data_IF_390038616885
#
_entry.id   IF_390038616885
#
_cell.length_a   1.000
_cell.length_b   1.000
_cell.length_c   1.000
_cell.angle_alpha   90.00
_cell.angle_beta   90.00
_cell.angle_gamma   90.00
#
_symmetry.space_group_name_H-M   'P 1'
#
loop_
_entity.id
_entity.type
_entity.pdbx_description
1 polymer ?
#
# COMPACT_ATOMS: atom_id res chain seq x y z
N UNK A 1 1.35 -13.47 -12.96
CA UNK A 1 1.21 -13.88 -11.41
C UNK A 1 2.00 -13.47 -10.99
N UNK A 2 1.46 -12.45 -9.57
CA UNK A 2 2.06 -11.77 -8.62
C UNK A 2 2.55 -12.45 -7.52
N UNK A 3 4.30 -12.08 -7.20
CA UNK A 3 4.18 -12.65 -6.16
C UNK A 3 4.58 -11.50 -4.68
N UNK A 4 4.90 -11.83 -3.77
CA UNK A 4 4.94 -10.40 -2.61
C UNK A 4 6.08 -10.94 -1.70
N UNK A 5 7.15 -10.42 -1.49
CA UNK A 5 8.48 -10.74 -0.40
C UNK A 5 8.14 -10.12 0.70
N UNK A 6 8.17 -9.69 1.72
CA UNK A 6 7.72 -8.83 2.65
C UNK A 6 9.68 -8.99 3.50
N UNK A 7 10.20 -7.42 2.52
CA UNK A 7 11.91 -8.07 3.22
C UNK A 7 12.19 -5.88 3.86
N UNK A 8 13.40 -6.11 4.42
CA UNK A 8 13.73 -4.41 4.93
C UNK A 8 14.64 -4.42 3.91
N UNK A 9 14.87 -2.52 4.09
CA UNK A 9 15.60 -1.98 3.19
C UNK A 9 17.26 -2.15 3.66
N UNK A 10 17.87 -2.95 2.34
CA UNK A 10 19.05 -3.22 3.10
C UNK A 10 19.48 -4.49 3.65
N UNK A 11 18.21 -5.23 3.34
CA UNK A 11 18.96 -6.73 4.04
C UNK A 11 19.41 -7.71 2.80
N UNK A 12 19.67 -8.90 2.92
CA UNK A 12 20.17 -9.69 2.32
C UNK A 12 19.61 -9.62 0.76
N UNK A 13 17.94 -10.01 1.09
CA UNK A 13 16.63 -10.48 0.45
C UNK A 13 17.04 -8.82 -0.86
N UNK A 14 16.81 -7.70 0.02
CA UNK A 14 16.46 -6.18 -0.46
C UNK A 14 17.94 -6.32 -1.84
N UNK A 15 18.82 -6.57 -1.26
CA UNK A 15 20.13 -6.19 -1.85
C UNK A 15 20.93 -7.50 -3.37
N UNK A 16 19.76 -8.64 -3.47
CA UNK A 16 19.83 -9.64 -3.91
C UNK A 16 19.54 -9.02 -5.41
N UNK A 17 20.55 -9.30 -6.41
CA UNK A 17 20.43 -9.15 -7.96
C UNK A 17 18.72 -9.95 -8.33
N UNK A 18 18.72 -8.98 -9.41
CA UNK A 18 17.01 -9.45 -10.04
C UNK A 18 17.20 -11.11 -10.56
N UNK A 19 17.80 -11.26 -10.85
CA UNK A 19 18.38 -12.65 -11.94
C UNK A 19 18.47 -13.72 -10.31
N UNK A 20 18.70 -13.81 -9.73
CA UNK A 20 19.04 -14.57 -8.49
C UNK A 20 17.81 -14.36 -7.85
N UNK A 21 17.02 -13.25 -7.32
CA UNK A 21 16.27 -13.30 -6.62
C UNK A 21 15.03 -14.26 -7.42
N UNK A 22 14.54 -13.89 -8.93
CA UNK A 22 14.10 -14.53 -9.46
C UNK A 22 13.95 -15.63 -9.93
N UNK A 23 15.20 -16.71 -10.19
CA UNK A 23 15.62 -18.02 -9.88
C UNK A 23 14.96 -18.50 -8.77
N UNK A 24 15.26 -17.85 -7.28
CA UNK A 24 14.60 -18.60 -6.11
C UNK A 24 13.25 -18.42 -6.34
N UNK A 25 12.48 -17.40 -6.64
CA UNK A 25 11.22 -17.42 -6.48
C UNK A 25 10.43 -18.28 -7.58
N UNK A 26 11.43 -18.61 -8.66
CA UNK A 26 10.64 -19.71 -9.52
C UNK A 26 11.04 -20.91 -8.88
N UNK A 27 12.19 -21.22 -8.41
CA UNK A 27 11.69 -22.67 -7.68
C UNK A 27 10.89 -22.83 -6.31
N UNK A 28 10.94 -21.53 -5.94
CA UNK A 28 9.54 -21.74 -4.87
C UNK A 28 8.91 -22.07 -5.53
N UNK A 29 7.86 -21.47 -6.87
CA UNK A 29 6.81 -21.74 -7.19
C UNK A 29 6.36 -23.62 -7.43
N UNK A 30 7.75 -23.89 -8.00
CA UNK A 30 7.51 -24.96 -8.76
C UNK A 30 7.38 -26.22 -7.20
N UNK A 31 8.07 -25.95 -6.07
CA UNK A 31 8.30 -26.29 -5.10
C UNK A 31 7.30 -26.78 -3.84
N UNK A 32 6.12 -25.22 -4.49
CA UNK A 32 4.41 -25.59 -3.79
C UNK A 32 3.47 -25.80 -4.49
N UNK A 33 4.14 -25.83 -5.86
CA UNK A 33 3.01 -26.63 -6.97
C UNK A 33 2.46 -25.72 -7.55
N UNK A 34 2.51 -24.38 -7.38
CA UNK A 34 2.14 -23.67 -8.36
C UNK A 34 2.39 -23.18 -10.10
N UNK A 35 3.26 -23.94 -10.29
CA UNK A 35 4.02 -24.17 -11.47
C UNK A 35 4.52 -25.45 -11.96
N UNK A 36 4.21 -26.60 -12.85
CA UNK A 36 4.73 -27.55 -13.11
C UNK A 36 6.59 -27.79 -13.48
N UNK A 37 7.05 -26.64 -13.64
CA UNK A 37 8.50 -26.76 -13.96
C UNK A 37 9.31 -25.05 -14.33
N UNK A 38 9.85 -24.87 -13.92
CA UNK A 38 10.84 -23.60 -14.29
C UNK A 38 10.85 -23.42 -16.05
N UNK A 39 10.78 -23.86 -16.87
CA UNK A 39 10.86 -23.77 -18.06
C UNK A 39 9.28 -23.26 -18.70
N UNK A 40 8.61 -23.27 -18.29
CA UNK A 40 7.05 -22.84 -17.96
C UNK A 40 6.77 -20.93 -17.73
N UNK A 41 8.16 -20.61 -17.31
CA UNK A 41 8.01 -18.89 -17.18
C UNK A 41 8.57 -18.07 -18.20
N UNK A 42 8.00 -17.39 -18.91
CA UNK A 42 7.88 -16.72 -20.09
C UNK A 42 8.99 -15.37 -19.83
N UNK A 43 8.69 -14.85 -18.27
CA UNK A 43 9.53 -13.32 -18.40
C UNK A 43 9.03 -13.19 -16.86
N UNK A 44 9.93 -12.69 -15.98
CA UNK A 44 9.88 -11.98 -15.03
C UNK A 44 10.27 -10.55 -14.42
N UNK A 45 9.76 -9.84 -13.67
CA UNK A 45 10.33 -8.33 -13.36
C UNK A 45 10.15 -8.27 -12.11
N UNK A 46 11.04 -7.56 -11.66
CA UNK A 46 11.48 -7.36 -10.07
C UNK A 46 10.97 -5.82 -9.54
N UNK A 47 9.70 -5.46 -9.11
CA UNK A 47 9.97 -4.18 -8.67
C UNK A 47 9.86 -4.16 -7.01
N UNK A 48 10.59 -3.25 -6.56
CA UNK A 48 11.04 -2.81 -5.08
C UNK A 48 10.91 -1.65 -4.23
N UNK A 49 9.24 -1.70 -3.97
CA UNK A 49 8.70 -0.96 -3.44
C UNK A 49 9.26 -0.23 -1.85
N UNK A 50 9.49 0.59 -1.76
CA UNK A 50 9.80 1.59 -0.30
C UNK A 50 8.16 1.83 0.12
N UNK A 51 8.31 1.12 1.83
CA UNK A 51 7.08 1.80 2.32
C UNK A 51 6.16 1.74 2.09
N UNK A 52 6.04 0.14 1.52
CA UNK A 52 4.74 -0.34 0.58
C UNK A 52 3.17 -0.36 1.71
N UNK A 53 3.57 -0.56 3.03
CA UNK A 53 2.98 -0.71 3.84
C UNK A 53 2.93 0.65 4.88
N UNK A 54 1.80 1.08 5.63
CA UNK A 54 1.55 1.74 6.96
C UNK A 54 1.82 0.95 8.00
N UNK A 55 2.81 1.92 8.95
CA UNK A 55 3.52 0.54 10.35
C UNK A 55 2.41 0.96 11.53
N UNK A 56 2.32 0.32 11.91
CA UNK A 56 0.87 0.95 13.34
C UNK A 56 2.06 0.44 14.71
N UNK A 57 3.03 0.78 14.87
CA UNK A 57 3.33 1.04 16.28
C UNK A 57 3.93 2.19 16.76
N UNK A 58 4.35 2.08 17.58
CA UNK A 58 4.79 3.46 18.67
C UNK A 58 3.72 4.47 19.07
N UNK A 59 3.70 5.45 18.53
CA UNK A 59 2.82 6.94 18.59
C UNK A 59 1.20 6.50 17.88
N UNK A 60 1.39 5.63 16.81
CA UNK A 60 0.02 5.36 15.82
C UNK A 60 -1.09 5.57 16.76
N UNK A 61 -1.22 5.35 18.02
CA UNK A 61 -2.48 5.02 19.01
C UNK A 61 -2.78 6.95 19.22
N UNK A 62 -2.32 7.36 18.66
CA UNK A 62 -2.05 8.91 18.55
C UNK A 62 -2.61 9.61 17.37
N UNK A 63 -2.65 8.59 17.20
CA UNK A 63 -2.77 9.49 15.11
C UNK A 63 -3.95 10.18 14.95
N UNK A 64 -5.29 9.97 15.78
CA UNK A 64 -6.43 10.57 15.87
C UNK A 64 -5.93 12.57 16.40
N UNK A 65 -4.74 12.78 16.72
CA UNK A 65 -4.41 14.09 17.16
C UNK A 65 -3.81 14.79 15.79
N UNK A 66 -2.75 13.76 14.87
CA UNK A 66 -2.59 14.54 13.47
C UNK A 66 -3.81 14.74 12.98
N UNK A 67 -4.77 14.19 12.85
CA UNK A 67 -5.60 13.75 11.79
C UNK A 67 -6.66 15.36 11.84
N UNK A 68 -6.96 15.52 13.24
CA UNK A 68 -7.23 16.21 13.76
C UNK A 68 -7.46 17.70 13.52
N UNK A 69 -5.61 17.57 13.32
CA UNK A 69 -4.70 19.07 13.13
C UNK A 69 -5.01 18.92 11.37
N UNK A 70 -4.89 17.88 10.84
CA UNK A 70 -4.77 17.84 8.89
C UNK A 70 -6.16 18.65 8.52
N UNK A 71 -7.17 18.38 9.38
CA UNK A 71 -8.54 18.38 9.25
C UNK A 71 -8.78 19.95 9.19
N UNK A 72 -7.93 20.74 9.92
CA UNK A 72 -8.33 21.85 10.33
C UNK A 72 -7.53 22.79 9.04
N UNK A 73 -6.66 21.95 8.63
CA UNK A 73 -5.98 23.26 7.34
C UNK A 73 -7.46 23.30 6.01
N UNK A 74 -7.91 23.97 5.50
CA UNK A 74 -8.89 23.94 5.17
C UNK A 74 -8.75 23.73 3.16
N UNK A 75 -7.47 23.52 2.88
CA UNK A 75 -7.05 23.08 1.75
C UNK A 75 -6.66 22.24 1.10
N UNK A 76 -6.36 21.32 2.25
CA UNK A 76 -5.33 20.28 2.38
C UNK A 76 -6.28 18.60 2.60
N UNK A 77 -6.23 17.90 1.66
CA UNK A 77 -7.05 16.40 1.79
C UNK A 77 -6.63 15.70 1.51
N UNK A 78 -6.28 14.58 2.42
CA UNK A 78 -5.69 13.32 2.91
C UNK A 78 -6.59 12.27 2.21
N UNK A 79 -5.47 11.62 1.25
CA UNK A 79 -6.75 10.98 0.48
C UNK A 79 -5.50 9.08 0.07
N UNK A 80 -6.07 8.11 0.28
CA UNK A 80 -5.65 7.00 -0.36
C UNK A 80 -4.37 6.44 0.96
N UNK A 81 -4.01 5.23 0.53
CA UNK A 81 -3.48 4.56 1.63
C UNK A 81 -2.29 5.42 2.22
N UNK A 82 -1.33 6.25 1.33
CA UNK A 82 -0.47 6.83 2.13
C UNK A 82 -0.90 7.80 2.66
N UNK A 83 -1.74 9.08 2.03
CA UNK A 83 -2.37 10.62 2.74
C UNK A 83 -2.82 10.10 3.65
N UNK A 84 -3.62 8.56 3.94
CA UNK A 84 -4.45 8.74 5.39
C UNK A 84 -3.54 7.67 6.57
N UNK A 85 -2.25 7.56 5.76
CA UNK A 85 -1.44 6.36 7.12
C UNK A 85 -2.35 4.92 7.54
N UNK A 86 -3.08 4.86 6.30
CA UNK A 86 -4.03 3.82 6.81
C UNK A 86 -4.06 2.40 5.65
N UNK A 87 -3.86 1.43 6.24
CA UNK A 87 -4.41 0.55 5.03
C UNK A 87 -5.58 0.30 4.49
N UNK A 88 -5.24 0.34 3.39
CA UNK A 88 -6.60 0.15 2.29
C UNK A 88 -6.45 0.00 0.80
N UNK A 89 -6.99 -0.87 0.14
CA UNK A 89 -6.89 -1.30 -1.22
C UNK A 89 -7.37 -0.89 -2.08
N UNK A 90 -7.08 -0.75 -3.61
CA UNK A 90 -7.42 0.37 -4.69
C UNK A 90 -8.84 1.25 -4.74
N UNK A 91 -9.52 0.49 -3.88
CA UNK A 91 -11.06 0.66 -4.50
C UNK A 91 -11.47 1.60 -3.16
N UNK A 92 -11.00 1.41 -2.05
CA UNK A 92 -10.85 2.32 -0.66
C UNK A 92 -10.36 3.47 -1.10
N UNK A 93 -8.95 3.27 -1.66
CA UNK A 93 -8.12 4.82 -2.21
C UNK A 93 -8.75 5.58 -2.97
N UNK A 94 -9.51 4.43 -4.06
CA UNK A 94 -10.56 5.67 -4.97
C UNK A 94 -11.39 6.35 -4.64
N UNK A 95 -12.54 5.79 -3.43
CA UNK A 95 -13.25 6.38 -2.53
C UNK A 95 -13.07 7.50 -1.92
N UNK A 96 -11.67 7.40 -1.37
CA UNK A 96 -11.33 8.63 -0.51
C UNK A 96 -11.06 9.86 -1.43
N UNK A 97 -10.66 9.54 -2.64
CA UNK A 97 -10.54 10.81 -3.62
C UNK A 97 -12.00 10.91 -4.09
N UNK A 98 -12.92 9.73 -4.63
CA UNK A 98 -14.10 10.61 -4.73
C UNK A 98 -15.23 11.51 -3.94
N UNK A 99 -14.95 11.28 -2.27
CA UNK A 99 -15.37 11.70 -1.24
C UNK A 99 -14.40 13.16 -1.52
N UNK A 100 -13.70 13.36 -1.71
CA UNK A 100 -12.89 14.51 -1.40
C UNK A 100 -13.38 15.40 -2.86
N UNK A 101 -13.34 15.04 -3.70
CA UNK A 101 -13.96 15.38 -5.22
C UNK A 101 -15.44 16.14 -4.68
N UNK A 102 -16.05 15.26 -4.46
CA UNK A 102 -17.26 16.02 -4.13
C UNK A 102 -17.34 16.75 -2.67
N UNK A 103 -16.81 16.75 -2.21
CA UNK A 103 -16.55 17.95 -0.68
C UNK A 103 -15.80 19.08 -1.49
N UNK A 104 -14.81 19.13 -2.56
CA UNK A 104 -14.10 20.43 -3.27
C UNK A 104 -15.48 21.09 -3.77
N UNK A 105 -16.39 19.96 -4.84
CA UNK A 105 -17.64 20.78 -5.80
C UNK A 105 -18.71 21.60 -4.71
N UNK A 106 -18.73 20.74 -3.82
CA UNK A 106 -20.21 21.25 -2.65
C UNK A 106 -19.60 22.22 -2.15
N UNK A 107 -18.43 22.47 -2.06
CA UNK A 107 -18.05 23.51 -0.77
C UNK A 107 -17.81 22.83 0.65
N UNK A 108 -18.27 21.54 0.57
CA UNK A 108 -17.98 20.88 1.98
C UNK A 108 -17.04 21.17 2.69
N UNK A 109 -16.79 21.47 4.17
CA UNK A 109 -15.88 21.69 4.56
C UNK A 109 -15.40 20.70 5.64
N UNK A 110 -16.24 20.27 5.80
CA UNK A 110 -16.21 18.86 6.77
C UNK A 110 -15.53 18.01 5.76
N UNK A 111 -14.58 16.82 6.70
CA UNK A 111 -13.67 16.13 6.02
C UNK A 111 -13.94 14.76 6.67
N UNK A 112 -14.70 14.35 7.57
CA UNK A 112 -15.06 13.15 8.28
C UNK A 112 -15.52 11.94 7.20
N UNK A 113 -15.99 12.18 5.78
CA UNK A 113 -16.52 11.53 5.23
C UNK A 113 -15.32 10.85 4.00
N UNK A 114 -14.01 11.35 4.18
CA UNK A 114 -13.15 11.37 3.41
C UNK A 114 -12.49 10.04 4.50
N UNK A 115 -12.38 10.42 5.80
CA UNK A 115 -11.71 9.72 6.71
C UNK A 115 -12.20 8.13 7.20
N UNK A 116 -13.62 8.38 6.92
CA UNK A 116 -14.82 7.65 7.36
C UNK A 116 -14.72 6.50 6.35
N UNK A 117 -14.39 6.56 5.36
CA UNK A 117 -14.35 5.19 3.96
C UNK A 117 -13.56 4.01 4.87
N UNK A 118 -14.50 3.14 4.82
CA UNK A 118 -14.07 2.37 5.73
C UNK A 118 -12.98 0.99 4.74
N UNK A 119 -11.05 1.37 5.37
CA UNK A 119 -10.76 0.28 5.07
C UNK A 119 -11.03 -1.20 5.81
N UNK A 120 -10.96 -2.72 5.44
CA UNK A 120 -11.30 -3.62 5.33
C UNK A 120 -11.41 -4.19 7.26
N UNK A 121 -12.39 -4.65 7.46
CA UNK A 121 -12.70 -5.21 9.19
C UNK A 121 -11.83 -5.81 9.48
#
# INVERSE_FOLDING_TARGET
MGLEYFVNEGDTFWNMAEEEFAKMAIKEMVAIGLIESEDIVIDYHEEKVKKAYPAYFDTYAEIDTLVDYLKSIDNLYCVGRNGQHRYNNLDNSMCTSFETVKNILSGEKNKDNIWSVKTEK
#
